data_IF_645890850261
#
_entry.id   IF_645890850261
#
_cell.length_a   1.000
_cell.length_b   1.000
_cell.length_c   1.000
_cell.angle_alpha   90.00
_cell.angle_beta   90.00
_cell.angle_gamma   90.00
#
_symmetry.space_group_name_H-M   'P 1'
#
loop_
_entity.id
_entity.type
_entity.pdbx_description
1 polymer ?
#
# COMPACT_ATOMS: atom_id res chain seq x y z
N UNK A 1 3.94 35.82 -17.01
CA UNK A 1 5.19 35.62 -16.03
C UNK A 1 5.97 34.62 -17.22
N UNK A 2 7.47 35.70 -17.20
CA UNK A 2 8.66 35.09 -18.46
C UNK A 2 8.83 33.43 -18.21
N UNK A 3 8.62 32.86 -18.47
CA UNK A 3 9.22 31.14 -18.00
C UNK A 3 10.56 31.17 -17.83
N UNK A 4 11.82 32.04 -18.39
CA UNK A 4 12.80 32.16 -17.72
C UNK A 4 13.32 32.29 -16.07
N UNK A 5 12.48 33.31 -15.64
CA UNK A 5 12.32 34.01 -14.80
C UNK A 5 11.65 33.04 -13.68
N UNK A 6 10.56 32.15 -14.24
CA UNK A 6 9.59 31.40 -13.05
C UNK A 6 10.74 30.15 -12.59
N UNK A 7 11.61 29.20 -13.88
CA UNK A 7 12.45 28.49 -13.45
C UNK A 7 13.52 29.16 -12.68
N UNK A 8 14.30 30.32 -12.87
CA UNK A 8 15.26 30.09 -12.39
C UNK A 8 14.52 30.98 -10.62
N UNK A 9 13.26 31.34 -10.64
CA UNK A 9 12.72 31.82 -9.32
C UNK A 9 12.49 30.10 -8.57
N UNK A 10 12.06 29.03 -9.04
CA UNK A 10 12.03 27.67 -8.66
C UNK A 10 13.22 27.31 -7.91
N UNK A 11 14.37 27.16 -8.56
CA UNK A 11 15.60 27.04 -8.79
C UNK A 11 16.13 28.10 -7.34
N UNK A 12 16.06 28.85 -7.31
CA UNK A 12 16.23 29.22 -6.14
C UNK A 12 15.64 29.67 -4.81
N UNK A 13 14.28 29.22 -4.73
CA UNK A 13 13.21 29.30 -3.53
C UNK A 13 13.24 27.72 -2.87
N UNK A 14 13.46 26.64 -3.90
CA UNK A 14 13.55 25.20 -3.65
C UNK A 14 14.38 24.59 -3.36
N UNK A 15 15.18 24.81 -4.24
CA UNK A 15 17.13 24.17 -4.30
C UNK A 15 17.74 25.00 -4.45
N UNK A 16 18.01 25.70 -3.87
CA UNK A 16 19.39 27.08 -3.24
C UNK A 16 20.34 26.11 -3.11
N UNK A 17 20.40 25.24 -2.46
CA UNK A 17 21.56 24.54 -1.80
C UNK A 17 22.62 23.52 -2.97
N UNK A 18 21.32 23.36 -4.25
CA UNK A 18 21.80 22.08 -4.74
C UNK A 18 22.50 22.49 -6.07
N UNK A 19 23.71 21.76 -6.62
CA UNK A 19 24.76 22.62 -7.42
C UNK A 19 24.35 21.37 -8.89
N UNK A 20 23.59 20.36 -8.90
CA UNK A 20 23.70 19.51 -9.94
C UNK A 20 22.72 19.03 -10.34
N UNK A 21 22.51 18.50 -11.15
CA UNK A 21 21.00 18.28 -11.96
C UNK A 21 20.85 17.32 -12.28
N UNK A 22 20.21 15.91 -12.88
CA UNK A 22 19.83 15.37 -13.88
C UNK A 22 18.55 15.91 -14.27
N UNK A 23 18.44 16.10 -15.87
CA UNK A 23 17.10 16.23 -16.71
C UNK A 23 16.45 15.21 -17.34
N UNK A 24 15.31 14.87 -17.12
CA UNK A 24 14.74 13.69 -17.50
C UNK A 24 14.26 13.88 -19.45
N UNK A 25 14.74 13.51 -20.22
CA UNK A 25 14.89 14.01 -21.33
C UNK A 25 14.01 12.96 -22.43
N UNK A 26 12.79 13.37 -22.55
CA UNK A 26 12.23 12.11 -23.80
C UNK A 26 12.89 12.79 -25.08
N UNK A 27 12.49 13.37 -25.48
CA UNK A 27 12.62 14.03 -26.65
C UNK A 27 11.94 15.20 -27.59
N UNK A 28 10.57 15.23 -26.40
CA UNK A 28 9.42 15.98 -26.35
C UNK A 28 9.85 17.28 -26.22
N UNK A 29 8.71 17.80 -26.75
CA UNK A 29 8.68 19.46 -27.07
C UNK A 29 8.57 19.91 -25.55
N UNK A 30 8.17 19.66 -24.22
CA UNK A 30 8.53 20.26 -23.06
C UNK A 30 9.67 19.44 -22.10
N UNK A 31 10.03 18.33 -22.29
CA UNK A 31 11.41 17.72 -21.83
C UNK A 31 12.74 18.90 -22.69
N UNK A 32 12.74 19.13 -23.80
CA UNK A 32 13.42 19.79 -24.21
C UNK A 32 13.47 21.49 -24.16
N UNK A 33 12.19 21.90 -23.91
CA UNK A 33 12.51 23.07 -23.16
C UNK A 33 12.65 23.81 -21.95
N UNK A 34 12.53 22.44 -20.97
CA UNK A 34 13.15 22.36 -19.71
C UNK A 34 14.49 22.42 -19.94
N UNK A 35 15.05 21.65 -21.08
CA UNK A 35 16.81 21.45 -20.79
C UNK A 35 17.05 22.57 -21.30
N UNK A 36 16.66 22.87 -22.24
CA UNK A 36 17.15 24.31 -22.98
C UNK A 36 17.39 25.56 -22.14
N UNK A 37 16.29 25.64 -21.20
CA UNK A 37 15.80 26.59 -20.15
C UNK A 37 17.11 26.48 -19.36
N UNK A 38 17.35 25.21 -18.41
CA UNK A 38 18.52 25.31 -17.59
C UNK A 38 19.57 25.38 -18.02
N UNK A 39 20.07 24.89 -19.56
CA UNK A 39 21.47 25.79 -19.78
C UNK A 39 21.34 27.08 -20.24
N UNK A 40 20.53 27.73 -20.81
CA UNK A 40 20.63 28.80 -20.58
C UNK A 40 20.44 29.72 -19.12
N UNK A 41 20.10 29.49 -18.24
CA UNK A 41 20.30 29.97 -16.73
C UNK A 41 21.73 29.52 -16.53
N UNK A 42 22.42 28.67 -17.17
CA UNK A 42 23.82 28.34 -16.54
C UNK A 42 23.87 27.26 -15.39
N UNK A 43 22.96 26.27 -15.19
CA UNK A 43 22.98 25.57 -14.46
C UNK A 43 23.54 24.35 -15.09
N UNK A 44 24.49 23.67 -13.57
CA UNK A 44 25.12 22.40 -14.38
C UNK A 44 23.94 20.75 -14.43
N UNK A 45 23.65 20.86 -15.68
CA UNK A 45 22.86 19.42 -15.85
C UNK A 45 23.54 18.50 -16.57
N UNK A 46 23.08 17.19 -16.49
CA UNK A 46 23.39 16.06 -17.15
C UNK A 46 21.93 15.50 -17.79
N UNK A 47 21.57 15.28 -19.19
CA UNK A 47 20.69 14.94 -20.13
C UNK A 47 20.68 13.33 -19.40
N UNK A 48 19.43 12.88 -18.98
CA UNK A 48 18.95 11.62 -19.08
C UNK A 48 17.96 11.00 -19.66
N UNK A 49 17.88 10.44 -21.07
CA UNK A 49 17.58 9.54 -21.97
C UNK A 49 17.08 8.29 -21.71
N UNK A 50 15.99 7.37 -21.69
CA UNK A 50 15.32 6.36 -21.51
C UNK A 50 14.89 5.93 -22.74
N UNK A 51 15.30 4.75 -23.60
CA UNK A 51 15.07 4.15 -24.81
C UNK A 51 14.41 2.92 -24.26
N UNK A 52 12.69 2.74 -24.55
CA UNK A 52 11.97 1.72 -24.09
C UNK A 52 11.87 0.42 -24.72
N UNK A 53 12.51 0.97 -26.40
CA UNK A 53 12.03 -0.20 -27.25
C UNK A 53 10.77 -0.50 -27.40
N UNK A 54 9.72 0.42 -26.79
CA UNK A 54 8.56 -0.05 -27.64
C UNK A 54 7.81 0.44 -28.61
N UNK A 55 8.34 1.09 -29.56
CA UNK A 55 7.91 1.16 -31.11
C UNK A 55 9.07 1.65 -32.04
N UNK A 56 9.79 0.40 -32.03
CA UNK A 56 10.81 0.08 -32.84
C UNK A 56 11.78 1.14 -33.38
N UNK A 57 11.61 1.52 -34.63
CA UNK A 57 12.69 2.63 -34.89
C UNK A 57 12.48 3.95 -34.36
N UNK A 58 11.04 4.15 -34.58
CA UNK A 58 10.95 5.46 -33.64
C UNK A 58 11.12 5.83 -32.14
N UNK A 59 11.36 5.09 -31.34
CA UNK A 59 11.94 4.97 -30.37
C UNK A 59 14.05 4.75 -30.07
N UNK A 60 14.46 5.08 -31.17
CA UNK A 60 15.92 4.71 -31.51
C UNK A 60 16.15 5.65 -32.37
N UNK A 61 15.13 6.67 -33.00
CA UNK A 61 14.95 8.12 -33.72
C UNK A 61 14.92 8.87 -32.66
N UNK A 62 14.08 8.74 -31.53
CA UNK A 62 13.92 9.43 -30.46
C UNK A 62 15.05 9.67 -29.63
N UNK A 63 16.11 8.88 -29.29
CA UNK A 63 17.38 8.96 -28.88
C UNK A 63 18.56 9.18 -29.84
N UNK A 64 18.28 9.37 -31.26
CA UNK A 64 19.19 10.10 -31.75
C UNK A 64 18.83 11.59 -31.88
N UNK A 65 17.81 11.56 -32.13
CA UNK A 65 17.27 13.17 -31.37
C UNK A 65 17.81 13.97 -30.65
N UNK A 66 17.53 13.24 -29.14
CA UNK A 66 18.31 13.84 -27.81
C UNK A 66 19.90 13.62 -27.78
N UNK A 67 20.58 12.79 -28.68
CA UNK A 67 22.10 13.00 -28.54
C UNK A 67 22.61 14.09 -29.54
N UNK A 68 21.70 14.34 -30.48
CA UNK A 68 22.10 15.42 -31.24
C UNK A 68 22.13 16.71 -31.16
N UNK A 69 20.61 16.93 -30.13
CA UNK A 69 20.55 18.07 -29.53
C UNK A 69 21.20 18.30 -28.05
N UNK A 70 22.00 17.68 -27.59
CA UNK A 70 22.51 17.17 -26.39
C UNK A 70 24.08 17.69 -26.71
N UNK A 71 24.34 17.13 -27.99
CA UNK A 71 25.30 17.64 -28.66
C UNK A 71 25.73 18.94 -29.43
N UNK A 72 24.50 19.15 -30.01
CA UNK A 72 24.75 20.55 -30.20
C UNK A 72 24.82 21.78 -29.26
N UNK A 73 23.87 21.64 -27.72
CA UNK A 73 24.30 22.66 -26.59
C UNK A 73 24.93 22.20 -25.86
N UNK A 74 26.12 21.57 -26.15
CA UNK A 74 26.85 20.92 -25.10
C UNK A 74 26.79 20.63 -24.29
N UNK A 75 25.93 19.58 -23.88
CA UNK A 75 24.88 19.23 -22.90
C UNK A 75 25.77 17.82 -22.67
N UNK A 76 26.29 17.68 -21.07
CA UNK A 76 25.94 15.92 -21.06
C UNK A 76 25.08 15.20 -20.96
N UNK A 77 25.32 13.79 -21.96
CA UNK A 77 24.10 12.75 -22.02
C UNK A 77 24.35 11.24 -21.39
N UNK A 78 23.25 10.94 -20.91
CA UNK A 78 23.60 9.61 -20.38
C UNK A 78 22.34 9.06 -20.74
N UNK A 79 22.19 7.54 -21.52
CA UNK A 79 21.17 6.53 -21.95
C UNK A 79 21.27 5.33 -22.05
N UNK A 80 19.90 4.64 -21.56
CA UNK A 80 19.70 3.89 -21.42
C UNK A 80 18.86 2.86 -22.07
N UNK A 81 18.86 1.66 -22.76
CA UNK A 81 17.49 1.01 -23.47
C UNK A 81 17.13 -0.39 -22.77
N UNK A 82 15.68 -0.51 -22.42
CA UNK A 82 14.96 -1.31 -21.69
C UNK A 82 14.29 -2.53 -22.98
N UNK A 83 14.84 -3.57 -22.88
CA UNK A 83 13.34 -4.60 -23.05
C UNK A 83 12.59 -4.90 -22.52
N UNK A 84 11.58 -3.63 -22.23
CA UNK A 84 10.32 -3.49 -21.56
C UNK A 84 9.46 -4.69 -21.56
N UNK A 85 9.17 -5.09 -23.25
CA UNK A 85 7.92 -6.32 -23.28
C UNK A 85 8.71 -7.22 -22.44
N UNK A 86 9.63 -7.87 -22.17
CA UNK A 86 10.30 -9.04 -21.87
C UNK A 86 10.18 -8.35 -20.39
N UNK A 87 10.62 -7.78 -20.22
CA UNK A 87 10.28 -7.56 -18.45
C UNK A 87 9.26 -7.02 -17.76
N UNK A 88 8.51 -6.45 -18.34
CA UNK A 88 6.56 -6.56 -18.23
C UNK A 88 6.29 -8.28 -18.16
N UNK A 89 5.75 -9.11 -19.39
CA UNK A 89 6.06 -10.52 -18.96
C UNK A 89 6.84 -11.18 -18.27
N UNK A 90 7.45 -11.00 -17.69
CA UNK A 90 8.14 -12.03 -16.12
C UNK A 90 7.89 -11.15 -15.52
N UNK A 91 7.57 -9.90 -14.93
CA UNK A 91 7.22 -9.51 -13.89
C UNK A 91 5.29 -9.54 -13.98
N UNK A 92 4.86 -9.93 -14.38
CA UNK A 92 3.13 -9.99 -14.65
C UNK A 92 2.48 -8.70 -14.55
N UNK A 93 3.33 -7.52 -15.20
CA UNK A 93 2.62 -6.17 -14.72
C UNK A 93 2.76 -5.17 -15.82
N UNK A 94 1.59 -4.27 -16.04
CA UNK A 94 1.11 -3.53 -16.95
C UNK A 94 2.60 -3.19 -17.80
N UNK A 95 3.00 -2.86 -19.14
CA UNK A 95 3.57 -1.71 -19.42
C UNK A 95 4.08 -0.65 -19.36
N UNK A 96 2.92 0.13 -19.60
CA UNK A 96 3.60 1.34 -18.71
C UNK A 96 3.92 1.26 -17.50
N UNK A 97 3.23 0.83 -16.29
CA UNK A 97 3.73 0.43 -15.00
C UNK A 97 5.36 -0.25 -14.81
N UNK A 98 6.15 -1.07 -15.74
CA UNK A 98 6.72 -1.66 -15.84
C UNK A 98 7.94 -0.27 -16.34
N UNK A 99 7.73 -0.05 -17.31
CA UNK A 99 8.45 1.59 -17.96
C UNK A 99 8.59 2.58 -16.93
N UNK A 100 7.36 2.82 -16.42
CA UNK A 100 7.77 3.73 -15.06
C UNK A 100 8.55 3.67 -13.83
N UNK A 101 8.67 2.33 -13.60
CA UNK A 101 9.12 1.68 -12.71
C UNK A 101 10.92 1.06 -13.27
N UNK A 102 11.33 1.06 -14.21
CA UNK A 102 12.25 0.99 -15.10
C UNK A 102 13.23 2.33 -14.52
N UNK A 103 12.44 3.30 -15.16
CA UNK A 103 12.60 5.06 -15.20
C UNK A 103 13.14 5.39 -14.23
N UNK A 104 12.51 5.63 -12.66
CA UNK A 104 12.72 5.64 -12.27
C UNK A 104 13.61 5.19 -11.05
N UNK A 105 13.97 3.80 -11.16
CA UNK A 105 15.35 3.23 -10.76
C UNK A 105 16.20 3.45 -11.06
N UNK A 106 16.30 3.60 -12.69
CA UNK A 106 17.49 3.92 -13.28
C UNK A 106 18.06 5.46 -12.85
N UNK A 107 17.14 6.35 -12.55
CA UNK A 107 17.15 7.54 -12.67
C UNK A 107 17.70 7.81 -11.27
N UNK A 108 17.33 7.10 -10.54
CA UNK A 108 17.88 7.42 -8.98
C UNK A 108 19.55 6.79 -9.01
N UNK A 109 19.49 5.47 -9.36
CA UNK A 109 20.84 4.89 -9.88
C UNK A 109 22.01 5.96 -10.37
N UNK A 110 21.28 6.33 -11.27
CA UNK A 110 22.00 7.64 -12.57
C UNK A 110 22.16 8.79 -11.24
N UNK A 111 21.33 9.26 -10.64
CA UNK A 111 21.43 9.98 -9.40
C UNK A 111 22.87 10.21 -8.33
N UNK A 112 22.73 8.84 -8.00
CA UNK A 112 24.05 8.35 -6.91
C UNK A 112 25.35 8.57 -7.78
N UNK A 113 25.02 7.69 -8.87
CA UNK A 113 26.48 7.73 -9.53
C UNK A 113 26.77 8.71 -9.57
N UNK A 114 26.46 9.89 -10.32
CA UNK A 114 26.91 11.34 -10.62
C UNK A 114 26.94 11.94 -9.30
N UNK A 115 26.18 11.93 -7.93
CA UNK A 115 26.38 12.19 -7.14
C UNK A 115 25.47 13.95 -7.44
N UNK A 116 24.74 13.42 -7.88
CA UNK A 116 23.33 14.56 -8.30
C UNK A 116 22.49 15.11 -7.14
N UNK A 117 21.99 16.54 -7.04
CA UNK A 117 21.01 16.27 -6.32
C UNK A 117 19.21 15.96 -6.00
N UNK A 118 19.23 16.55 -7.71
CA UNK A 118 18.27 16.50 -7.97
C UNK A 118 17.70 15.90 -9.26
N UNK A 119 16.39 15.13 -9.60
CA UNK A 119 16.00 14.37 -11.19
C UNK A 119 15.08 15.61 -11.30
N UNK A 120 15.19 16.68 -12.70
CA UNK A 120 14.03 17.24 -13.08
C UNK A 120 12.88 17.14 -14.15
N UNK A 121 11.90 17.19 -13.61
CA UNK A 121 10.92 16.23 -14.57
C UNK A 121 10.33 17.82 -15.36
N UNK A 122 9.69 17.54 -16.73
CA UNK A 122 8.86 18.36 -17.41
C UNK A 122 7.74 18.41 -17.17
N UNK A 123 7.06 17.92 -15.82
CA UNK A 123 5.26 18.08 -15.83
C UNK A 123 5.01 19.25 -15.80
N UNK A 124 3.99 19.79 -16.46
CA UNK A 124 3.62 20.90 -16.39
C UNK A 124 1.91 21.51 -15.91
N UNK A 125 1.46 22.57 -16.32
CA UNK A 125 -0.18 23.42 -15.62
C UNK A 125 -1.06 22.00 -15.99
N UNK A 126 -0.99 21.32 -17.34
CA UNK A 126 -2.21 20.78 -18.05
C UNK A 126 -1.81 19.21 -17.06
N UNK A 127 -0.81 19.02 -17.04
CA UNK A 127 -0.25 17.46 -16.42
C UNK A 127 -0.90 17.86 -15.07
N UNK A 128 -1.20 18.37 -14.26
CA UNK A 128 -1.47 19.16 -12.86
C UNK A 128 -2.80 19.02 -12.94
N UNK A 129 -3.57 19.55 -14.23
CA UNK A 129 -4.77 19.74 -14.44
C UNK A 129 -5.51 18.22 -14.48
N UNK A 130 -4.87 17.36 -15.66
CA UNK A 130 -5.16 16.31 -15.38
C UNK A 130 -5.17 15.31 -14.40
N UNK A 131 -3.79 15.18 -13.65
CA UNK A 131 -3.96 14.38 -12.62
C UNK A 131 -5.37 15.22 -11.54
N UNK A 132 -5.96 15.99 -11.32
CA UNK A 132 -6.60 17.07 -10.49
C UNK A 132 -7.80 15.83 -10.73
N UNK A 133 -8.10 16.01 -12.67
CA UNK A 133 -10.04 15.43 -12.60
C UNK A 133 -9.99 14.32 -12.88
N UNK A 134 -8.94 12.95 -12.86
CA UNK A 134 -8.54 12.22 -12.91
C UNK A 134 -8.94 11.45 -11.66
N UNK A 135 -8.09 12.15 -10.86
CA UNK A 135 -8.24 11.91 -8.88
C UNK A 135 -9.62 12.12 -8.24
N UNK A 136 -10.10 13.72 -9.34
CA UNK A 136 -11.80 13.99 -8.80
C UNK A 136 -13.10 13.24 -9.15
N UNK A 137 -12.74 12.52 -9.98
CA UNK A 137 -13.71 11.32 -10.75
C UNK A 137 -13.38 9.92 -10.30
N UNK A 138 -12.13 9.46 -9.47
CA UNK A 138 -12.26 8.58 -8.71
C UNK A 138 -12.47 9.10 -7.10
N UNK A 139 -12.86 10.37 -6.64
CA UNK A 139 -12.99 10.43 -5.13
C UNK A 139 -11.70 9.99 -4.36
N UNK A 140 -10.58 10.65 -4.99
CA UNK A 140 -9.42 10.52 -4.48
C UNK A 140 -9.48 10.86 -2.70
N UNK A 141 -10.18 12.05 -2.30
CA UNK A 141 -10.27 12.60 -1.35
C UNK A 141 -9.11 14.02 -1.45
N UNK A 142 -9.16 14.65 -0.32
CA UNK A 142 -8.01 15.70 -0.55
C UNK A 142 -6.34 15.78 -0.48
N UNK A 143 -6.00 14.41 -0.07
CA UNK A 143 -4.72 14.48 -1.23
C UNK A 143 -4.43 13.77 -2.35
N UNK A 144 -5.71 13.35 -3.27
CA UNK A 144 -5.64 13.50 -4.33
C UNK A 144 -5.50 14.36 -4.81
N UNK A 145 -6.68 15.54 -4.48
CA UNK A 145 -6.94 16.72 -5.24
C UNK A 145 -5.89 17.82 -5.47
N UNK A 146 -4.70 17.83 -4.35
CA UNK A 146 -3.47 17.96 -4.28
C UNK A 146 -3.17 17.85 -5.59
N UNK A 147 -2.91 17.14 -6.39
CA UNK A 147 -2.43 16.04 -7.76
C UNK A 147 -1.14 15.87 -7.77
N UNK A 148 0.21 16.74 -9.02
CA UNK A 148 1.33 16.79 -8.91
C UNK A 148 1.83 17.07 -7.68
N UNK A 149 3.10 16.81 -6.80
CA UNK A 149 3.64 18.14 -6.22
C UNK A 149 5.09 18.59 -6.64
N UNK A 150 5.24 19.46 -6.54
CA UNK A 150 6.81 20.36 -7.44
C UNK A 150 7.82 19.65 -6.83
N UNK A 151 7.63 19.30 -5.48
CA UNK A 151 8.81 18.07 -5.30
C UNK A 151 8.17 17.32 -4.84
N UNK A 152 8.71 16.02 -4.74
CA UNK A 152 8.49 14.17 -3.90
C UNK A 152 9.93 13.59 -3.83
N UNK A 153 10.47 13.92 -2.73
CA UNK A 153 11.90 13.02 -2.58
C UNK A 153 13.04 13.52 -3.57
N UNK A 154 13.75 13.13 -4.31
CA UNK A 154 14.76 13.52 -5.51
C UNK A 154 14.13 13.88 -6.79
N UNK A 155 13.10 14.39 -6.60
CA UNK A 155 12.15 14.69 -8.13
C UNK A 155 11.76 16.17 -8.10
N UNK A 156 12.32 16.87 -8.53
CA UNK A 156 11.67 18.65 -9.04
C UNK A 156 10.70 18.49 -10.36
N UNK A 157 10.22 19.72 -10.25
CA UNK A 157 9.39 19.80 -11.22
C UNK A 157 9.03 21.23 -11.59
N UNK A 158 10.23 22.29 -12.38
CA UNK A 158 9.94 23.28 -12.26
C UNK A 158 9.21 23.69 -13.26
N UNK A 159 8.76 23.10 -14.33
CA UNK A 159 7.60 23.77 -15.37
C UNK A 159 5.86 23.04 -14.45
N UNK A 160 5.64 22.93 -13.50
CA UNK A 160 4.57 22.48 -12.92
C UNK A 160 3.54 23.50 -12.93
N UNK A 161 3.93 24.71 -12.96
CA UNK A 161 3.30 25.65 -13.22
C UNK A 161 2.85 27.00 -14.22
N UNK A 162 3.49 26.57 -15.26
CA UNK A 162 3.52 26.97 -16.72
C UNK A 162 2.82 25.92 -16.96
N UNK A 163 1.88 26.62 -18.46
CA UNK A 163 0.73 26.16 -18.79
C UNK A 163 1.55 25.72 -20.31
N UNK A 164 1.10 24.60 -20.95
CA UNK A 164 1.46 24.00 -22.41
C UNK A 164 1.51 25.29 -23.15
N UNK A 165 0.85 26.36 -23.44
CA UNK A 165 0.86 27.18 -24.27
C UNK A 165 1.97 27.87 -23.86
N UNK A 166 2.47 28.58 -22.97
CA UNK A 166 3.30 29.20 -22.56
C UNK A 166 4.94 28.23 -23.15
N UNK A 167 5.07 26.80 -22.75
CA UNK A 167 6.23 26.72 -22.85
C UNK A 167 6.04 26.10 -24.55
N UNK A 168 5.26 26.20 -25.41
CA UNK A 168 4.67 26.07 -26.87
C UNK A 168 5.61 27.35 -27.55
N UNK A 169 4.92 28.48 -26.92
CA UNK A 169 5.27 29.87 -27.10
C UNK A 169 6.95 30.17 -26.69
N UNK A 170 7.63 29.35 -25.62
CA UNK A 170 9.01 29.98 -25.12
C UNK A 170 9.85 28.72 -26.74
N UNK A 171 9.38 27.50 -27.02
CA UNK A 171 10.09 26.63 -27.92
C UNK A 171 9.97 27.41 -29.50
N UNK A 172 8.65 27.67 -29.75
CA UNK A 172 8.88 28.58 -31.31
C UNK A 172 9.78 29.82 -31.28
N UNK A 173 9.53 30.90 -30.55
CA UNK A 173 10.27 31.66 -30.16
C UNK A 173 12.00 31.60 -30.13
N UNK A 174 12.19 29.98 -29.29
CA UNK A 174 13.43 29.90 -29.52
C UNK A 174 14.14 29.17 -30.99
N UNK A 175 13.11 28.76 -31.55
CA UNK A 175 13.02 27.76 -32.76
C UNK A 175 13.67 26.24 -32.36
N UNK A 176 13.63 26.06 -31.22
CA UNK A 176 13.61 24.63 -30.79
C UNK A 176 13.32 23.39 -31.85
N UNK A 177 14.03 22.51 -32.33
CA UNK A 177 13.57 21.28 -32.47
C UNK A 177 12.90 20.35 -31.85
N UNK A 178 11.93 19.32 -31.63
CA UNK A 178 11.68 18.55 -30.82
C UNK A 178 10.54 17.30 -31.74
N UNK A 179 10.57 16.04 -30.97
CA UNK A 179 9.76 14.65 -31.53
C UNK A 179 8.37 15.14 -30.99
N UNK A 180 7.76 14.94 -31.78
CA UNK A 180 6.24 14.25 -31.48
C UNK A 180 5.78 13.06 -31.68
N UNK A 181 5.24 12.79 -29.95
CA UNK A 181 5.48 11.57 -29.96
C UNK A 181 3.51 10.48 -30.44
N UNK A 182 3.94 9.83 -31.00
CA UNK A 182 2.90 9.35 -31.91
C UNK A 182 1.92 8.59 -30.89
N UNK A 183 2.45 8.02 -29.51
CA UNK A 183 1.40 7.99 -28.39
C UNK A 183 0.53 8.60 -27.87
N UNK A 184 1.21 9.53 -28.10
CA UNK A 184 -0.05 10.47 -27.28
C UNK A 184 -1.44 11.03 -28.01
N UNK A 185 -1.53 10.18 -29.69
CA UNK A 185 -2.65 9.89 -30.52
C UNK A 185 -3.92 9.71 -29.47
N UNK A 186 -3.42 8.23 -29.16
CA UNK A 186 -4.49 7.64 -28.44
C UNK A 186 -5.10 7.62 -27.17
N UNK A 187 -6.82 8.07 -27.47
CA UNK A 187 -7.26 7.92 -26.39
C UNK A 187 -7.46 6.94 -25.16
N UNK A 188 -6.80 5.18 -25.93
CA UNK A 188 -7.47 4.42 -25.26
C UNK A 188 -6.93 4.59 -23.33
N UNK A 189 -6.30 5.45 -22.89
CA UNK A 189 -6.15 5.71 -21.42
C UNK A 189 -7.07 6.90 -21.23
N UNK A 190 -7.42 6.62 -19.60
CA UNK A 190 -7.97 7.58 -19.23
C UNK A 190 -7.58 8.78 -19.19
N UNK A 191 -5.94 9.28 -19.12
CA UNK A 191 -5.35 10.59 -19.00
C UNK A 191 -5.44 11.14 -19.92
N UNK A 192 -5.25 10.31 -21.71
CA UNK A 192 -5.65 11.13 -22.98
C UNK A 192 -6.62 11.75 -22.92
N UNK A 193 -7.99 10.84 -22.47
CA UNK A 193 -9.19 11.18 -22.56
C UNK A 193 -9.02 12.16 -21.93
N UNK A 194 -8.81 12.56 -20.82
CA UNK A 194 -8.92 14.06 -20.11
C UNK A 194 -8.17 15.21 -20.78
N UNK A 195 -6.86 14.68 -21.46
CA UNK A 195 -6.51 15.93 -22.04
C UNK A 195 -6.86 15.87 -23.77
N UNK A 196 -7.73 15.37 -24.13
CA UNK A 196 -8.04 15.44 -25.55
C UNK A 196 -9.76 15.82 -25.71
N UNK A 197 -10.19 15.36 -24.90
CA UNK A 197 -11.63 15.46 -24.77
C UNK A 197 -12.30 16.44 -23.47
N UNK A 198 -12.03 16.19 -22.18
CA UNK A 198 -12.46 17.36 -21.13
C UNK A 198 -11.72 18.72 -20.84
N UNK A 199 -10.36 18.51 -21.46
CA UNK A 199 -9.50 19.77 -20.84
C UNK A 199 -10.15 20.45 -21.99
N UNK A 200 -10.16 20.46 -23.28
CA UNK A 200 -10.77 20.98 -24.03
C UNK A 200 -12.51 21.76 -24.09
N UNK A 201 -13.26 20.71 -23.60
CA UNK A 201 -14.78 21.53 -23.07
C UNK A 201 -14.44 22.33 -22.18
N UNK A 202 -13.72 22.26 -20.81
CA UNK A 202 -13.58 22.79 -19.95
C UNK A 202 -12.79 24.73 -20.64
N UNK A 203 -12.65 24.40 -21.58
CA UNK A 203 -11.29 25.56 -22.02
C UNK A 203 -12.41 26.48 -22.53
N UNK A 204 -13.60 25.90 -23.16
CA UNK A 204 -15.10 26.17 -24.06
C UNK A 204 -15.43 27.35 -23.11
N UNK A 205 -16.02 27.06 -21.18
CA UNK A 205 -16.33 27.08 -20.73
C UNK A 205 -15.59 28.56 -20.57
N UNK A 206 -14.25 28.41 -19.48
CA UNK A 206 -13.23 29.18 -19.42
C UNK A 206 -12.27 29.00 -20.13
N UNK A 207 -11.45 29.67 -20.96
CA UNK A 207 -10.05 29.95 -21.36
C UNK A 207 -8.82 29.37 -20.60
N UNK A 208 -9.36 29.75 -19.25
CA UNK A 208 -8.35 29.76 -18.10
C UNK A 208 -8.25 28.66 -16.93
N UNK A 209 -9.18 27.70 -17.67
CA UNK A 209 -9.92 26.50 -16.80
C UNK A 209 -8.17 25.92 -16.39
N UNK A 210 -7.39 25.76 -16.88
CA UNK A 210 -6.14 24.73 -16.99
C UNK A 210 -5.58 25.97 -15.73
N UNK A 211 -5.66 26.78 -15.98
CA UNK A 211 -4.88 27.69 -14.75
C UNK A 211 -5.82 27.66 -13.16
N UNK A 212 -6.55 28.13 -13.25
CA UNK A 212 -7.76 27.68 -12.24
C UNK A 212 -7.72 26.74 -11.45
N UNK A 213 -7.76 25.05 -12.15
CA UNK A 213 -7.41 23.99 -11.37
C UNK A 213 -6.07 23.98 -10.92
N UNK A 214 -5.02 25.00 -11.35
CA UNK A 214 -3.60 24.70 -11.33
C UNK A 214 -3.76 25.42 -9.61
N UNK A 215 -4.64 27.11 -9.47
CA UNK A 215 -4.63 27.27 -8.40
C UNK A 215 -5.62 26.84 -7.34
N UNK A 216 -6.46 26.48 -7.55
CA UNK A 216 -7.09 25.36 -6.82
C UNK A 216 -6.23 24.15 -5.99
N UNK A 217 -5.37 23.63 -6.73
CA UNK A 217 -4.45 22.40 -6.39
C UNK A 217 -3.87 23.19 -5.32
N UNK A 218 -2.94 24.68 -5.68
CA UNK A 218 -2.09 25.34 -4.71
C UNK A 218 -2.71 25.51 -3.43
N UNK A 219 -3.89 25.93 -3.32
CA UNK A 219 -5.02 26.53 -2.51
C UNK A 219 -4.91 24.95 -1.44
N UNK A 220 -5.06 24.36 -2.09
CA UNK A 220 -5.54 22.42 -1.29
C UNK A 220 -4.18 22.33 -0.86
N UNK A 221 -2.91 22.40 -1.24
CA UNK A 221 -1.56 22.25 -0.99
C UNK A 221 -1.48 22.85 0.32
N UNK A 222 -1.74 23.70 0.20
CA UNK A 222 -1.35 25.00 1.06
C UNK A 222 -2.40 24.67 3.02
N UNK A 223 -3.27 24.43 2.22
CA UNK A 223 -4.08 23.73 3.40
C UNK A 223 -3.69 22.53 4.51
N UNK A 224 -3.22 22.23 3.62
CA UNK A 224 -2.75 20.31 3.72
C UNK A 224 -2.08 19.87 4.82
N UNK A 225 -1.03 20.94 5.36
CA UNK A 225 0.12 20.61 6.73
C UNK A 225 -0.74 20.89 7.77
N UNK A 226 -2.08 21.77 7.82
CA UNK A 226 -3.26 22.44 8.78
C UNK A 226 -3.65 20.69 9.13
N UNK A 227 -4.09 20.23 8.09
CA UNK A 227 -5.25 19.08 8.39
C UNK A 227 -3.96 17.96 8.98
N UNK A 228 -2.81 18.07 8.08
CA UNK A 228 -1.84 17.12 8.76
C UNK A 228 -1.46 17.36 10.24
N UNK A 229 -1.26 18.70 10.76
CA UNK A 229 -1.02 18.49 11.85
C UNK A 229 -2.21 18.29 12.99
N UNK A 230 -3.46 18.99 12.49
CA UNK A 230 -4.65 18.37 13.08
C UNK A 230 -4.75 16.69 13.47
N UNK A 231 -4.48 15.94 12.08
CA UNK A 231 -4.86 14.73 12.52
C UNK A 231 -3.69 13.88 13.30
N UNK A 232 -1.98 14.30 13.40
CA UNK A 232 -1.43 13.46 13.99
C UNK A 232 -1.05 14.37 15.46
N UNK A 233 -2.39 14.84 15.93
CA UNK A 233 -2.78 15.35 17.19
C UNK A 233 -4.32 14.49 17.73
N UNK A 234 -5.17 14.43 16.29
CA UNK A 234 -5.80 13.18 17.09
C UNK A 234 -5.67 12.11 16.60
N UNK A 235 -4.59 11.20 16.42
CA UNK A 235 -3.82 10.01 16.01
C UNK A 235 -3.61 9.50 17.52
N UNK A 236 -2.36 10.85 17.87
CA UNK A 236 -2.30 10.66 19.35
C UNK A 236 -3.27 10.28 20.71
N UNK A 237 -4.13 10.73 20.16
CA UNK A 237 -5.60 10.79 21.46
C UNK A 237 -6.27 9.38 21.12
N UNK A 238 -6.55 9.33 19.67
CA UNK A 238 -8.07 8.30 19.36
C UNK A 238 -7.01 7.07 18.92
N UNK A 239 -5.91 7.05 18.65
CA UNK A 239 -5.05 5.62 18.14
C UNK A 239 -4.10 5.41 19.06
N UNK A 240 -3.76 4.27 19.49
CA UNK A 240 -3.20 3.20 20.33
C UNK A 240 -2.89 1.72 19.63
N UNK A 241 -1.44 1.62 19.87
CA UNK A 241 -0.78 0.78 18.58
C UNK A 241 -0.47 -0.63 19.82
N UNK A 242 -1.09 -1.72 20.10
CA UNK A 242 -0.70 -3.09 20.82
C UNK A 242 -0.36 -4.51 20.26
N UNK A 243 0.61 -4.84 20.81
CA UNK A 243 0.90 -6.42 19.71
C UNK A 243 0.80 -6.10 18.62
N UNK A 244 1.19 -4.91 17.75
CA UNK A 244 1.01 -4.96 16.29
C UNK A 244 -0.38 -4.40 15.87
N UNK A 245 -1.26 -4.69 16.79
CA UNK A 245 -2.84 -3.87 16.37
C UNK A 245 -3.07 -2.40 16.32
N UNK A 246 -3.37 -1.90 15.48
CA UNK A 246 -4.13 -0.57 15.80
C UNK A 246 -5.06 -0.36 16.58
N UNK A 247 -5.59 0.27 17.56
CA UNK A 247 -7.00 0.24 18.43
C UNK A 247 -7.00 1.92 18.16
N UNK A 248 -8.42 1.55 17.30
CA UNK A 248 -9.06 3.53 17.32
C UNK A 248 -10.27 3.74 18.55
N UNK A 249 -10.47 4.23 18.93
CA UNK A 249 -11.46 4.93 19.71
C UNK A 249 -12.96 5.63 18.88
N UNK A 250 -13.93 4.63 18.46
CA UNK A 250 -15.08 5.08 17.91
C UNK A 250 -15.82 6.50 18.58
N UNK A 251 -15.74 5.71 19.57
CA UNK A 251 -16.74 6.87 20.47
C UNK A 251 -16.41 8.09 20.57
N UNK A 252 -14.95 8.63 20.61
CA UNK A 252 -14.22 9.91 21.16
C UNK A 252 -14.63 10.29 19.35
N UNK A 253 -14.49 9.65 18.23
CA UNK A 253 -13.67 9.98 16.85
C UNK A 253 -15.55 10.16 16.24
N UNK A 254 -16.20 9.11 16.83
CA UNK A 254 -17.83 9.93 16.07
C UNK A 254 -18.47 11.47 16.70
N UNK A 255 -17.64 11.93 17.80
CA UNK A 255 -17.71 13.40 17.72
C UNK A 255 -17.44 14.41 16.91
N UNK A 256 -16.69 13.71 16.33
CA UNK A 256 -15.76 14.60 15.48
C UNK A 256 -16.79 14.54 13.92
N UNK A 257 -16.67 16.30 13.34
CA UNK A 257 -17.98 16.36 12.30
C UNK A 257 -17.02 15.83 10.61
N UNK A 258 -15.72 15.06 10.73
CA UNK A 258 -14.85 15.02 10.22
C UNK A 258 -14.40 13.67 10.43
N UNK A 259 -14.97 13.12 10.97
CA UNK A 259 -14.37 11.41 11.32
C UNK A 259 -13.81 10.36 10.37
N UNK A 260 -14.80 10.86 9.04
CA UNK A 260 -14.70 10.11 8.37
C UNK A 260 -13.60 10.25 7.18
N UNK A 261 -13.69 11.59 7.18
CA UNK A 261 -11.85 11.90 6.45
C UNK A 261 -10.92 11.38 7.16
N UNK A 262 -10.56 11.48 9.15
CA UNK A 262 -9.73 11.21 9.40
C UNK A 262 -9.41 9.54 9.38
N UNK A 263 -10.31 8.60 9.38
CA UNK A 263 -10.26 7.30 9.35
C UNK A 263 -10.16 6.81 8.25
N UNK A 264 -10.86 7.71 7.01
CA UNK A 264 -10.31 7.25 5.60
C UNK A 264 -8.59 7.55 5.46
N UNK A 265 -7.96 8.53 6.33
CA UNK A 265 -6.43 8.78 6.03
C UNK A 265 -5.66 7.94 6.49
N UNK A 266 -6.56 7.51 7.65
CA UNK A 266 -5.87 6.20 8.52
C UNK A 266 -5.50 4.93 7.88
N UNK A 267 -6.75 4.73 7.58
CA UNK A 267 -7.18 3.33 6.75
C UNK A 267 -6.83 2.86 5.21
N UNK A 268 -6.87 4.31 4.26
CA UNK A 268 -6.81 3.80 2.89
C UNK A 268 -5.49 3.15 2.84
N UNK A 269 -4.37 3.65 3.46
CA UNK A 269 -2.72 3.32 3.39
C UNK A 269 -2.63 1.84 3.74
N UNK A 270 -3.63 1.08 4.76
CA UNK A 270 -3.89 -0.56 5.02
C UNK A 270 -4.77 -1.18 3.87
N UNK A 271 -5.07 -0.10 2.90
CA UNK A 271 -5.65 -0.71 1.87
C UNK A 271 -7.31 -0.90 1.64
N UNK A 272 -8.00 -0.46 2.54
CA UNK A 272 -9.62 0.09 2.69
C UNK A 272 -10.17 1.54 2.20
N UNK A 273 -11.09 1.19 1.75
CA UNK A 273 -11.85 2.13 0.82
C UNK A 273 -12.91 3.30 1.21
N UNK A 274 -13.47 4.00 0.86
CA UNK A 274 -13.99 5.00 1.55
C UNK A 274 -15.40 4.43 1.90
N UNK A 275 -15.99 3.53 1.04
CA UNK A 275 -17.34 3.17 1.65
C UNK A 275 -16.91 2.26 2.48
N UNK A 276 -15.71 1.12 2.56
CA UNK A 276 -15.89 0.63 4.09
C UNK A 276 -15.56 1.28 5.55
N UNK A 277 -15.25 2.74 4.89
CA UNK A 277 -14.47 3.48 5.87
C UNK A 277 -15.80 4.30 6.74
N UNK A 278 -16.57 4.28 6.00
CA UNK A 278 -17.84 4.71 6.01
C UNK A 278 -19.03 4.06 6.93
N UNK A 279 -19.00 2.38 6.38
CA UNK A 279 -19.75 1.75 7.42
C UNK A 279 -19.08 1.17 8.70
N UNK A 280 -17.76 1.60 8.80
CA UNK A 280 -17.23 1.36 9.96
C UNK A 280 -17.73 2.21 11.17
N UNK A 281 -17.60 3.23 10.49
CA UNK A 281 -18.31 4.47 11.67
C UNK A 281 -20.14 4.16 11.86
N UNK A 282 -20.68 3.81 10.66
CA UNK A 282 -22.35 3.23 11.30
C UNK A 282 -22.37 2.39 11.50
N UNK A 283 -21.65 1.23 11.80
CA UNK A 283 -22.11 -0.03 12.75
C UNK A 283 -20.89 -0.01 14.21
N UNK A 284 -20.52 1.06 14.04
CA UNK A 284 -19.74 1.58 15.41
C UNK A 284 -20.38 0.78 16.56
N UNK A 285 -21.18 0.42 16.91
CA UNK A 285 -21.84 0.20 18.29
C UNK A 285 -22.33 -1.75 17.81
N UNK A 286 -22.02 -2.22 16.68
CA UNK A 286 -22.34 -3.62 16.46
C UNK A 286 -20.89 -4.28 16.75
N UNK A 287 -20.18 -4.74 17.70
CA UNK A 287 -19.04 -5.80 18.19
C UNK A 287 -19.30 -7.16 17.48
N UNK A 288 -18.01 -6.97 16.49
CA UNK A 288 -18.21 -8.31 15.85
C UNK A 288 -18.29 -8.24 14.11
N UNK A 289 -18.67 -6.92 14.17
CA UNK A 289 -18.97 -6.38 12.54
C UNK A 289 -16.98 -6.42 12.24
N UNK A 290 -16.92 -7.24 10.70
CA UNK A 290 -15.75 -6.97 10.09
C UNK A 290 -15.41 -6.73 8.68
N UNK A 291 -13.85 -6.02 8.50
CA UNK A 291 -13.76 -5.54 7.10
C UNK A 291 -12.15 -6.21 6.65
N UNK A 292 -12.36 -6.58 5.39
CA UNK A 292 -11.38 -7.13 4.58
C UNK A 292 -10.13 -6.39 3.46
N UNK A 293 -9.13 -5.48 4.03
CA UNK A 293 -8.49 -5.21 2.95
C UNK A 293 -7.55 -6.12 2.63
N UNK A 294 -6.94 -5.96 0.95
CA UNK A 294 -5.47 -7.05 0.77
C UNK A 294 -4.51 -7.24 1.55
N UNK A 295 -4.56 -6.31 2.68
CA UNK A 295 -3.19 -6.39 3.62
C UNK A 295 -3.67 -6.33 5.05
N UNK A 296 -5.06 -5.70 5.67
CA UNK A 296 -5.43 -5.94 6.98
C UNK A 296 -6.29 -6.21 6.84
N UNK A 297 -7.06 -6.48 8.52
CA UNK A 297 -8.46 -6.77 8.60
C UNK A 297 -8.59 -5.63 9.97
N UNK A 298 -9.99 -5.53 9.53
CA UNK A 298 -10.57 -4.23 10.67
C UNK A 298 -11.54 -4.80 11.30
N UNK A 299 -11.90 -4.83 12.49
CA UNK A 299 -13.41 -5.48 13.60
C UNK A 299 -13.65 -4.37 14.51
N UNK A 300 -14.77 -4.36 15.13
CA UNK A 300 -15.51 -3.47 15.77
C UNK A 300 -15.51 -4.56 17.47
N UNK A 301 -15.11 -3.98 18.30
CA UNK A 301 -14.73 -4.72 19.55
C UNK A 301 -14.73 -3.90 21.08
N UNK A 302 -16.13 -3.61 21.41
CA UNK A 302 -16.87 -2.67 22.41
C UNK A 302 -16.26 -1.58 21.97
N UNK A 303 -16.81 -0.74 20.53
CA UNK A 303 -16.90 0.19 20.57
C UNK A 303 -15.22 0.65 19.66
N UNK A 304 -14.16 0.03 19.92
CA UNK A 304 -13.20 0.23 19.25
C UNK A 304 -12.99 -0.38 18.09
N UNK A 305 -12.49 0.19 16.63
CA UNK A 305 -11.88 -0.56 16.15
C UNK A 305 -10.59 -1.19 15.90
N UNK A 306 -10.42 -2.22 15.92
CA UNK A 306 -8.95 -2.61 15.91
C UNK A 306 -8.75 -3.42 14.70
N UNK A 307 -7.75 -3.03 13.98
CA UNK A 307 -6.91 -3.41 12.58
C UNK A 307 -5.93 -4.01 12.97
N UNK A 308 -5.79 -4.91 11.95
CA UNK A 308 -4.50 -5.74 12.14
C UNK A 308 -4.03 -6.43 10.98
N UNK A 309 -2.76 -6.76 10.59
CA UNK A 309 -2.01 -7.42 9.67
C UNK A 309 -2.64 -8.49 9.36
N UNK A 310 -3.38 -8.38 7.78
CA UNK A 310 -4.58 -9.98 7.27
C UNK A 310 -3.12 -10.19 6.34
N UNK A 311 -2.39 -11.15 7.00
CA UNK A 311 -2.05 -11.98 6.06
C UNK A 311 -3.04 -12.86 5.23
N UNK A 312 -3.47 -12.16 4.16
CA UNK A 312 -3.65 -13.88 2.66
C UNK A 312 -3.09 -14.95 2.43
N UNK A 313 -2.77 -15.47 3.75
CA UNK A 313 -2.67 -17.23 3.24
C UNK A 313 -3.97 -17.42 3.42
N UNK A 314 -5.18 -17.88 1.78
CA UNK A 314 -5.54 -18.45 2.06
C UNK A 314 -5.61 -19.73 2.88
N UNK A 315 -6.84 -19.84 3.43
CA UNK A 315 -6.75 -20.86 4.37
C UNK A 315 -6.33 -22.08 3.25
N UNK A 316 -4.87 -22.21 3.72
CA UNK A 316 -4.81 -23.43 3.09
C UNK A 316 -4.77 -24.74 4.80
N UNK A 317 -5.35 -25.55 4.60
CA UNK A 317 -5.50 -26.80 5.52
C UNK A 317 -4.47 -26.95 5.96
N UNK A 318 -3.69 -26.38 6.73
CA UNK A 318 -2.70 -27.11 7.18
C UNK A 318 -3.11 -27.88 8.31
N UNK A 319 -2.98 -29.00 8.35
CA UNK A 319 -2.82 -30.21 9.02
C UNK A 319 -1.92 -30.72 9.42
N UNK A 320 -1.33 -31.06 10.60
CA UNK A 320 0.13 -31.70 11.33
C UNK A 320 -0.39 -33.12 11.75
N UNK A 321 -0.16 -33.94 11.86
CA UNK A 321 -0.23 -35.47 12.38
C UNK A 321 1.26 -35.88 13.18
N UNK A 322 0.51 -36.88 14.22
CA UNK A 322 1.50 -37.35 15.17
C UNK A 322 0.69 -38.27 15.66
N UNK A 323 1.89 -39.20 14.64
CA UNK A 323 1.17 -40.55 15.32
C UNK A 323 1.86 -41.43 16.59
N UNK A 324 3.10 -40.78 17.20
CA UNK A 324 3.09 -41.30 18.73
C UNK A 324 4.30 -39.78 19.41
N UNK A 325 4.11 -40.12 20.68
CA UNK A 325 4.87 -38.58 21.05
C UNK A 325 6.25 -39.39 22.46
N UNK A 326 7.22 -38.90 21.78
CA UNK A 326 8.05 -38.99 22.49
C UNK A 326 8.36 -37.54 23.48
N UNK A 327 9.33 -38.12 24.40
CA UNK A 327 9.01 -37.36 25.83
C UNK A 327 8.84 -35.88 25.73
N UNK A 328 9.39 -34.92 24.43
CA UNK A 328 8.54 -33.87 24.21
C UNK A 328 8.89 -34.04 21.98
N UNK A 329 7.42 -33.27 21.72
CA UNK A 329 7.39 -32.95 20.57
C UNK A 329 7.04 -31.51 19.98
N UNK A 330 7.45 -31.00 18.81
CA UNK A 330 6.85 -30.02 18.61
C UNK A 330 6.06 -30.01 17.12
N UNK A 331 5.16 -28.90 17.43
CA UNK A 331 4.18 -29.03 16.04
C UNK A 331 3.64 -27.81 15.55
N UNK A 332 4.01 -27.20 14.59
CA UNK A 332 4.23 -25.67 14.06
C UNK A 332 2.97 -25.62 13.27
N UNK A 333 1.91 -24.71 13.74
CA UNK A 333 0.75 -24.53 12.86
C UNK A 333 0.65 -23.41 12.74
N UNK A 334 0.60 -22.02 11.57
CA UNK A 334 0.63 -21.13 11.35
C UNK A 334 1.35 -20.42 12.18
N UNK A 335 2.69 -20.35 12.10
CA UNK A 335 3.90 -19.63 12.84
C UNK A 335 3.29 -19.58 14.19
N UNK A 336 2.56 -20.59 15.02
CA UNK A 336 2.19 -20.74 16.16
C UNK A 336 3.59 -22.35 16.74
N UNK A 337 3.83 -22.03 17.44
CA UNK A 337 4.10 -23.81 17.81
C UNK A 337 4.42 -24.10 19.55
N UNK A 338 3.76 -25.41 19.61
CA UNK A 338 3.22 -26.02 20.45
C UNK A 338 4.11 -27.11 20.68
N UNK A 339 3.87 -26.85 22.13
CA UNK A 339 5.11 -28.24 22.53
C UNK A 339 3.91 -29.16 23.63
N UNK A 340 4.23 -30.22 22.83
CA UNK A 340 3.71 -31.59 23.71
C UNK A 340 4.46 -32.11 24.61
N UNK A 341 4.05 -32.82 25.74
CA UNK A 341 4.38 -33.26 27.05
C UNK A 341 4.19 -34.20 27.44
N UNK A 342 4.76 -35.29 27.17
CA UNK A 342 4.61 -36.65 28.11
C UNK A 342 4.79 -36.54 29.57
N UNK A 343 3.72 -36.48 30.65
CA UNK A 343 4.20 -36.23 31.87
C UNK A 343 3.10 -37.39 32.75
N UNK A 344 4.25 -37.15 33.97
CA UNK A 344 3.11 -38.51 35.11
C UNK A 344 2.05 -37.44 35.89
N UNK A 345 0.89 -38.25 36.19
CA UNK A 345 -0.43 -37.70 36.72
C UNK A 345 0.04 -37.07 38.19
N UNK A 346 1.32 -37.43 38.71
CA UNK A 346 1.49 -36.63 39.60
C UNK A 346 2.48 -35.15 39.50
N UNK A 347 2.76 -35.40 38.80
CA UNK A 347 4.01 -34.27 38.50
C UNK A 347 2.81 -32.79 37.45
N UNK A 348 1.66 -33.21 37.75
CA UNK A 348 0.87 -32.49 36.56
C UNK A 348 0.63 -31.08 37.44
N UNK A 349 1.13 -30.02 37.08
CA UNK A 349 0.65 -28.28 37.60
C UNK A 349 -0.48 -27.43 36.96
N UNK A 350 -1.76 -27.58 36.52
CA UNK A 350 -2.33 -27.16 35.78
C UNK A 350 -2.67 -25.04 35.90
N UNK A 351 -2.61 -25.20 34.99
CA UNK A 351 -2.30 -23.65 34.56
C UNK A 351 -3.26 -22.91 33.42
N UNK A 352 -3.42 -21.77 33.40
CA UNK A 352 -4.15 -21.12 32.32
C UNK A 352 -3.75 -21.11 31.22
N UNK A 353 -4.35 -21.58 30.21
CA UNK A 353 -3.53 -21.20 28.45
C UNK A 353 -3.09 -22.96 28.37
N UNK A 354 -2.88 -23.92 29.12
CA UNK A 354 -2.58 -24.69 28.94
C UNK A 354 -3.44 -26.38 28.91
N UNK A 355 -3.13 -27.13 28.23
CA UNK A 355 -4.05 -28.58 27.90
C UNK A 355 -3.64 -29.44 28.68
N UNK A 356 -4.72 -30.28 29.00
CA UNK A 356 -4.03 -31.53 30.01
C UNK A 356 -4.79 -32.64 29.59
N UNK A 357 -4.93 -33.84 28.99
CA UNK A 357 -5.75 -34.77 28.72
C UNK A 357 -4.89 -36.11 28.91
N UNK A 358 -6.10 -37.18 29.39
CA UNK A 358 -5.92 -38.45 29.81
C UNK A 358 -4.87 -39.36 28.14
N UNK A 359 -4.03 -39.37 28.15
CA UNK A 359 -3.57 -40.35 26.83
C UNK A 359 -4.16 -41.74 26.14
N UNK A 360 -4.45 -42.30 27.63
CA UNK A 360 -4.86 -43.41 27.74
C UNK A 360 -6.26 -43.53 26.82
N UNK A 361 -6.64 -42.26 26.80
CA UNK A 361 -8.31 -42.07 26.29
C UNK A 361 -7.91 -41.73 25.11
N UNK A 362 -6.76 -41.09 24.05
CA UNK A 362 -7.04 -41.09 23.17
C UNK A 362 -6.30 -42.26 21.93
N UNK A 363 -7.33 -42.27 20.91
CA UNK A 363 -7.26 -42.81 19.56
C UNK A 363 -6.13 -42.56 18.57
N UNK A 364 -4.51 -43.11 18.62
CA UNK A 364 -3.69 -42.68 17.76
C UNK A 364 -4.22 -42.72 16.12
N UNK A 365 -4.20 -41.90 15.07
CA UNK A 365 -2.95 -40.23 15.35
C UNK A 365 -4.13 -38.98 15.99
N UNK A 366 -2.93 -38.28 16.45
CA UNK A 366 -3.44 -36.89 16.47
C UNK A 366 -2.78 -35.90 15.39
N UNK A 367 -4.55 -35.24 15.20
CA UNK A 367 -4.24 -34.23 13.98
C UNK A 367 -4.11 -32.84 14.84
N UNK A 368 -3.56 -31.92 14.66
CA UNK A 368 -3.62 -30.31 15.09
C UNK A 368 -3.93 -30.12 13.63
N UNK A 369 -5.05 -29.02 13.27
CA UNK A 369 -5.81 -28.19 12.53
C UNK A 369 -6.24 -27.00 12.72
N UNK A 370 -6.67 -26.16 11.80
CA UNK A 370 -7.71 -25.22 12.21
C UNK A 370 -9.26 -25.73 12.44
N UNK A 371 -10.21 -24.96 13.45
CA UNK A 371 -11.34 -24.98 13.35
C UNK A 371 -12.06 -24.91 11.89
N UNK A 372 -12.55 -25.48 11.49
CA UNK A 372 -13.75 -25.62 10.47
C UNK A 372 -15.40 -25.43 10.88
N UNK A 373 -16.17 -24.28 10.16
CA UNK A 373 -17.61 -24.62 10.50
C UNK A 373 -18.07 -25.63 10.15
N UNK A 374 -19.44 -25.88 11.26
CA UNK A 374 -19.62 -27.26 11.81
C UNK A 374 -18.96 -28.25 12.55
N UNK A 375 -17.99 -27.71 13.06
CA UNK A 375 -17.10 -28.47 13.98
C UNK A 375 -17.92 -29.03 15.57
N UNK A 376 -17.92 -29.84 15.89
CA UNK A 376 -18.74 -30.22 17.41
C UNK A 376 -17.85 -30.89 18.17
N UNK A 377 -17.55 -30.51 19.14
CA UNK A 377 -17.29 -31.83 20.36
C UNK A 377 -17.87 -31.20 22.06
N UNK A 378 -17.77 -31.88 23.09
CA UNK A 378 -18.42 -32.01 23.96
C UNK A 378 -17.45 -31.28 25.42
N UNK A 379 -17.48 -29.76 25.12
CA UNK A 379 -16.64 -28.93 26.38
C UNK A 379 -16.13 -29.67 27.77
N UNK A 380 -15.06 -29.67 28.20
CA UNK A 380 -15.01 -29.87 30.02
C UNK A 380 -16.34 -29.27 30.65
N UNK A 381 -16.78 -29.74 31.27
CA UNK A 381 -17.70 -29.08 32.54
C UNK A 381 -19.03 -28.83 32.16
N UNK A 382 -19.32 -29.04 30.86
CA UNK A 382 -20.88 -29.04 29.70
C UNK A 382 -21.15 -30.25 29.51
N UNK A 383 -22.49 -30.48 29.39
CA UNK A 383 -23.17 -31.80 28.95
C UNK A 383 -23.57 -31.44 27.63
N UNK A 384 -23.28 -32.37 26.86
CA UNK A 384 -23.45 -33.16 25.27
C UNK A 384 -22.87 -32.25 24.23
N UNK A 385 -23.39 -32.14 23.32
CA UNK A 385 -22.21 -31.63 22.44
C UNK A 385 -22.72 -30.18 21.26
N UNK A 386 -21.35 -29.42 21.15
CA UNK A 386 -22.01 -28.12 20.87
C UNK A 386 -20.77 -27.97 19.79
N UNK A 387 -20.94 -27.39 18.55
CA UNK A 387 -20.29 -26.54 17.68
C UNK A 387 -19.48 -25.57 18.61
N UNK A 388 -18.18 -25.39 18.01
CA UNK A 388 -17.28 -25.00 18.53
C UNK A 388 -17.82 -23.40 17.86
N UNK A 389 -18.84 -23.01 16.92
CA UNK A 389 -18.88 -21.62 16.53
C UNK A 389 -19.71 -21.08 17.86
N UNK A 390 -20.45 -22.12 18.17
CA UNK A 390 -21.24 -21.54 19.65
C UNK A 390 -20.55 -21.05 21.19
N UNK A 391 -19.74 -22.11 21.15
CA UNK A 391 -18.62 -22.07 22.01
C UNK A 391 -17.99 -20.62 22.24
N UNK A 392 -17.55 -20.52 21.30
CA UNK A 392 -16.86 -18.95 20.74
C UNK A 392 -17.63 -17.91 20.91
N UNK A 393 -18.69 -17.94 20.72
CA UNK A 393 -19.71 -16.49 21.05
C UNK A 393 -20.35 -17.12 22.62
N UNK A 394 -20.58 -17.59 23.23
CA UNK A 394 -21.20 -18.33 24.73
C UNK A 394 -20.08 -17.68 25.46
N UNK A 395 -18.55 -18.11 25.16
CA UNK A 395 -17.41 -18.07 25.66
C UNK A 395 -16.45 -16.14 25.19
N UNK A 396 -17.37 -15.37 24.38
CA UNK A 396 -17.01 -14.06 24.21
C UNK A 396 -15.67 -13.96 23.47
N UNK A 397 -15.25 -15.07 23.07
CA UNK A 397 -13.82 -15.53 22.39
C UNK A 397 -13.82 -14.01 21.23
N UNK A 398 -12.56 -13.53 21.39
CA UNK A 398 -12.65 -12.40 20.09
C UNK A 398 -12.11 -13.29 19.36
N UNK A 399 -12.02 -12.58 17.73
CA UNK A 399 -12.06 -13.42 16.79
C UNK A 399 -10.44 -13.03 15.85
N UNK A 400 -10.21 -12.78 16.40
CA UNK A 400 -8.33 -12.74 16.74
C UNK A 400 -7.92 -14.15 17.54
N UNK A 401 -8.40 -14.85 18.67
CA UNK A 401 -8.35 -15.37 19.15
C UNK A 401 -8.83 -16.72 18.99
N UNK A 402 -10.16 -16.87 18.21
CA UNK A 402 -10.73 -18.11 17.18
C UNK A 402 -10.09 -18.45 16.22
N UNK A 403 -9.39 -17.28 15.03
CA UNK A 403 -8.53 -17.57 14.45
C UNK A 403 -7.07 -18.44 14.28
N UNK A 404 -7.05 -17.80 15.49
CA UNK A 404 -5.52 -18.60 16.01
C UNK A 404 -5.46 -20.13 17.10
N UNK A 405 -6.71 -20.34 16.74
CA UNK A 405 -7.69 -21.44 17.91
C UNK A 405 -7.28 -22.72 16.63
N UNK A 406 -6.36 -23.93 17.38
CA UNK A 406 -6.09 -25.32 17.36
C UNK A 406 -7.01 -26.23 17.63
N UNK A 407 -7.67 -26.94 16.16
CA UNK A 407 -8.54 -28.01 16.96
C UNK A 407 -7.49 -29.26 17.43
N UNK A 408 -7.71 -30.31 17.84
CA UNK A 408 -7.02 -31.63 18.50
C UNK A 408 -7.84 -32.17 18.31
N UNK A 409 -7.75 -33.44 16.97
CA UNK A 409 -8.48 -34.86 17.23
C UNK A 409 -7.49 -35.75 17.29
N UNK A 410 -8.29 -36.71 17.88
CA UNK A 410 -7.90 -38.22 17.59
C UNK A 410 -8.65 -39.14 16.11
N UNK A 411 -8.30 -40.26 16.27
CA UNK A 411 -8.98 -40.56 14.82
C UNK A 411 -10.19 -41.00 15.11
N UNK A 412 -11.06 -40.64 16.24
CA UNK A 412 -12.55 -40.85 16.02
C UNK A 412 -13.06 -39.13 16.06
N UNK A 413 -12.88 -37.88 16.99
CA UNK A 413 -13.74 -37.48 17.03
C UNK A 413 -12.64 -35.86 17.58
N UNK A 414 -12.90 -34.91 18.19
CA UNK A 414 -12.31 -33.24 18.38
C UNK A 414 -12.25 -33.93 19.65
N UNK A 415 -11.21 -33.85 20.33
CA UNK A 415 -10.50 -34.26 22.05
C UNK A 415 -9.91 -32.87 22.42
N UNK A 416 -9.76 -31.54 21.67
CA UNK A 416 -9.56 -30.18 22.51
C UNK A 416 -9.58 -28.93 21.12
N UNK A 417 -9.34 -27.85 22.05
CA UNK A 417 -9.99 -26.77 21.31
C UNK A 417 -8.68 -25.71 21.89
N UNK A 418 -7.37 -25.64 21.47
CA UNK A 418 -6.13 -25.07 21.83
C UNK A 418 -6.37 -23.57 21.70
N UNK A 419 -6.32 -22.64 22.79
CA UNK A 419 -5.59 -22.98 24.06
C UNK A 419 -6.98 -22.97 25.04
N UNK A 420 -8.25 -23.16 25.12
CA UNK A 420 -9.37 -23.03 25.78
C UNK A 420 -9.99 -24.12 26.10
N UNK A 421 -10.08 -25.10 25.79
CA UNK A 421 -10.41 -26.21 26.56
C UNK A 421 -10.33 -27.85 25.88
N UNK A 422 -10.50 -29.15 26.47
CA UNK A 422 -10.79 -30.53 26.29
C UNK A 422 -11.82 -30.63 26.19
N UNK A 423 -12.32 -31.78 24.92
CA UNK A 423 -13.30 -32.47 25.15
C UNK A 423 -13.38 -33.48 26.54
N UNK A 424 -14.63 -33.90 27.28
CA UNK A 424 -14.77 -34.00 28.16
C UNK A 424 -14.55 -35.82 28.41
N UNK A 425 -14.22 -36.40 26.91
CA UNK A 425 -13.76 -37.49 27.26
C UNK A 425 -12.66 -37.93 27.48
N UNK A 426 -11.51 -37.11 26.94
CA UNK A 426 -10.04 -36.99 27.07
C UNK A 426 -9.85 -36.41 28.76
N UNK A 427 -11.18 -35.98 29.51
CA UNK A 427 -10.84 -35.71 31.04
C UNK A 427 -9.84 -36.88 31.98
N UNK A 428 -8.80 -35.73 32.59
CA UNK A 428 -7.73 -36.65 33.53
C UNK A 428 -8.82 -36.62 34.61
N UNK A 429 -8.95 -38.36 35.07
CA UNK A 429 -9.30 -38.79 35.98
C UNK A 429 -8.45 -39.19 37.36
N UNK A 430 -9.02 -39.41 38.63
CA UNK A 430 -7.53 -40.24 39.67
C UNK A 430 -6.98 -41.21 38.85
N UNK A 431 -7.88 -42.00 38.14
CA UNK A 431 -7.10 -43.68 37.66
C UNK A 431 -5.67 -42.88 36.43
N UNK A 432 -5.93 -41.47 36.11
CA UNK A 432 -5.17 -41.49 34.61
C UNK A 432 -3.53 -41.35 35.54
N UNK A 433 -2.89 -42.14 34.53
CA UNK A 433 -1.51 -42.23 34.90
C UNK A 433 -0.52 -41.53 33.90
N UNK A 434 -0.64 -41.27 32.90
CA UNK A 434 0.08 -40.12 32.01
C UNK A 434 -0.61 -39.14 31.25
N UNK A 435 -0.44 -38.11 31.09
CA UNK A 435 -0.82 -36.80 30.67
C UNK A 435 -0.31 -35.98 29.66
N UNK A 436 -1.04 -35.77 28.61
CA UNK A 436 -0.57 -35.25 27.57
C UNK A 436 -0.31 -33.55 28.02
N UNK A 437 0.87 -33.26 28.38
CA UNK A 437 0.28 -31.49 28.35
C UNK A 437 0.94 -30.89 26.75
N UNK A 438 0.11 -29.75 26.67
CA UNK A 438 0.12 -29.03 25.20
C UNK A 438 -0.12 -27.59 25.85
N UNK A 439 1.37 -26.86 25.57
CA UNK A 439 1.41 -25.84 26.14
C UNK A 439 1.83 -24.66 24.30
N UNK A 440 2.08 -23.68 24.63
CA UNK A 440 2.82 -22.67 23.71
C UNK A 440 4.42 -22.71 23.90
N UNK A 441 5.31 -22.88 22.51
CA UNK A 441 6.48 -23.50 22.77
C UNK A 441 7.71 -21.75 23.27
#
# INVERSE_FOLDING_TARGET
MNIVQHVNDFLHRNLSNSTKFIVAVSGGKDSIALLHLLKQLGVDVVAAHCNFKLRADESDEDEQFVKSFCKLHDIKLECISFDTKTISLNQKTAIQETARALRYNWFEELRVSLNADYILTAHHANDLAETFLFNAARGSGINGLKSIPAINGFIARPLLHITQEQITNYVVNKQLQFRVDSSNLSDKYSRNFIRHQIIPLLEQINPQAVEHIMQSTQVISSLLPIVEEKFDALKKQLITIDNGSININLIELQKLNYASHFLFNELSVLGFNNTQVLDMLNTSHQSGSSWNSHSHIAIINQAKLIVYPGTETAFEHEEFLVNEIKETTLVTLKNQTLKLLLIKAEEASFSEHELYLDIDKITWPITFRNWQMGDKFSPLGLKGRKKISDYFIDKKIPDLLKQKSIVITDSKDIIGLFPFTIDNQVKITPTSKHILKITMA
#
